data_IF_082479302140
#
_entry.id   IF_082479302140
#
_cell.length_a   1.000
_cell.length_b   1.000
_cell.length_c   1.000
_cell.angle_alpha   90.00
_cell.angle_beta   90.00
_cell.angle_gamma   90.00
#
_symmetry.space_group_name_H-M   'P 1'
#
loop_
_entity.id
_entity.type
_entity.pdbx_description
1 polymer ?
#
# COMPACT_ATOMS: atom_id res chain seq x y z
N UNK A 1 6.46 18.17 42.17
CA UNK A 1 4.91 17.68 41.27
C UNK A 1 6.00 17.39 39.98
N UNK A 2 5.56 15.91 39.49
CA UNK A 2 6.48 15.75 38.35
C UNK A 2 5.37 16.67 37.19
N UNK A 3 6.30 16.99 35.44
CA UNK A 3 5.91 17.41 34.69
C UNK A 3 4.86 16.07 33.70
N UNK A 4 4.15 16.88 33.23
CA UNK A 4 3.50 15.61 32.28
C UNK A 4 4.00 15.77 31.01
N UNK A 5 5.14 14.60 30.51
CA UNK A 5 5.29 14.14 29.42
C UNK A 5 4.73 13.66 27.88
N UNK A 6 4.55 14.99 27.34
CA UNK A 6 4.20 13.70 25.90
C UNK A 6 4.97 13.84 24.75
N UNK A 7 4.88 12.40 24.26
CA UNK A 7 5.86 11.98 22.97
C UNK A 7 5.24 11.82 22.16
N UNK A 8 5.07 12.75 21.20
CA UNK A 8 4.33 11.70 19.82
C UNK A 8 4.64 11.60 18.95
N UNK A 9 5.01 10.33 18.35
CA UNK A 9 5.27 10.10 16.44
C UNK A 9 4.07 11.31 15.80
N UNK A 10 4.42 12.61 15.06
CA UNK A 10 3.60 13.37 14.71
C UNK A 10 3.06 12.51 13.41
N UNK A 11 2.17 11.95 13.38
CA UNK A 11 1.11 11.65 12.63
C UNK A 11 -0.67 12.33 12.86
N UNK A 12 -0.53 13.21 11.87
CA UNK A 12 -1.61 14.21 12.50
C UNK A 12 -2.74 13.60 11.87
N UNK A 13 -3.38 12.10 12.99
CA UNK A 13 -4.82 11.50 12.73
C UNK A 13 -5.82 12.24 13.75
N UNK A 14 -6.77 12.40 12.96
CA UNK A 14 -7.59 13.39 13.69
C UNK A 14 -8.84 12.33 13.70
N UNK A 15 -9.09 11.87 14.56
CA UNK A 15 -10.51 11.20 15.01
C UNK A 15 -10.29 9.87 14.99
N UNK A 16 -10.70 8.90 15.90
CA UNK A 16 -10.56 7.81 16.10
C UNK A 16 -11.82 6.75 15.45
N UNK A 17 -11.55 6.31 14.15
CA UNK A 17 -12.60 5.61 13.63
C UNK A 17 -12.62 4.31 14.10
N UNK A 18 -14.05 3.49 14.00
CA UNK A 18 -13.81 2.11 15.14
C UNK A 18 -12.95 1.28 13.57
N UNK A 19 -11.89 0.94 13.76
CA UNK A 19 -11.11 -0.40 12.85
C UNK A 19 -11.74 -1.08 13.08
N UNK A 20 -13.17 -1.80 13.50
CA UNK A 20 -14.08 -2.70 13.64
C UNK A 20 -15.37 -2.63 12.90
N UNK A 21 -15.37 -1.54 11.91
CA UNK A 21 -16.62 -1.15 11.64
C UNK A 21 -17.14 -2.61 10.00
N UNK A 22 -18.35 -3.04 10.59
CA UNK A 22 -19.07 -4.47 10.26
C UNK A 22 -20.12 -3.52 9.15
N UNK A 23 -19.91 -4.30 8.35
CA UNK A 23 -21.18 -4.18 7.15
C UNK A 23 -22.18 -4.99 7.78
N UNK A 24 -23.02 -4.28 7.65
CA UNK A 24 -24.60 -5.06 7.78
C UNK A 24 -25.07 -5.70 6.44
N UNK A 25 -26.00 -6.71 6.17
CA UNK A 25 -26.93 -7.25 5.15
C UNK A 25 -27.15 -6.43 4.37
N UNK A 26 -27.74 -5.08 5.01
CA UNK A 26 -28.10 -4.00 3.94
C UNK A 26 -27.07 -3.50 3.62
N UNK A 27 -25.79 -3.22 4.00
CA UNK A 27 -24.76 -2.77 3.78
C UNK A 27 -23.81 -3.58 2.20
N UNK A 28 -23.87 -4.89 2.71
CA UNK A 28 -23.21 -5.99 1.96
C UNK A 28 -24.20 -6.28 0.25
N UNK A 29 -25.23 -6.10 0.15
CA UNK A 29 -26.58 -5.83 -1.04
C UNK A 29 -25.62 -4.80 -1.63
N UNK A 30 -25.74 -3.54 -1.28
CA UNK A 30 -25.70 -2.40 -1.67
C UNK A 30 -24.01 -2.17 -2.33
N UNK A 31 -23.09 -2.71 -1.50
CA UNK A 31 -21.90 -3.10 -2.04
C UNK A 31 -21.85 -3.55 -3.34
N UNK A 32 -22.76 -4.83 -3.18
CA UNK A 32 -22.33 -5.74 -4.39
C UNK A 32 -23.17 -5.00 -5.90
N UNK A 33 -24.28 -4.36 -5.55
CA UNK A 33 -24.56 -3.40 -6.38
C UNK A 33 -23.57 -2.12 -6.72
N UNK A 34 -22.78 -1.64 -6.48
CA UNK A 34 -21.65 -1.18 -6.58
C UNK A 34 -20.75 -1.77 -7.29
N UNK A 35 -20.13 -2.79 -6.61
CA UNK A 35 -19.22 -3.67 -7.53
C UNK A 35 -19.65 -4.02 -9.20
N UNK A 36 -21.05 -4.47 -9.07
CA UNK A 36 -20.94 -3.82 -10.76
C UNK A 36 -21.06 -2.51 -11.79
N UNK A 37 -20.32 -2.00 -10.98
CA UNK A 37 -19.64 -0.84 -11.66
C UNK A 37 -17.84 -0.85 -11.73
N UNK A 38 -17.25 -1.97 -11.44
CA UNK A 38 -15.89 -2.42 -11.62
C UNK A 38 -15.77 -2.84 -13.25
N UNK A 39 -14.51 -2.74 -13.27
CA UNK A 39 -14.46 -3.45 -15.01
C UNK A 39 -14.34 -5.29 -14.93
N UNK A 40 -15.15 -5.20 -16.31
CA UNK A 40 -15.82 -6.51 -16.49
C UNK A 40 -14.54 -6.54 -18.10
N UNK A 41 -14.18 -6.02 -18.34
CA UNK A 41 -13.12 -6.48 -19.59
C UNK A 41 -12.45 -7.27 -19.63
N UNK A 42 -12.60 -8.00 -21.06
CA UNK A 42 -11.95 -9.52 -20.68
C UNK A 42 -10.31 -9.01 -22.05
N UNK A 43 -9.23 -9.20 -21.62
CA UNK A 43 -8.17 -9.26 -22.27
C UNK A 43 -7.79 -10.67 -22.99
N UNK A 44 -6.53 -11.46 -23.22
CA UNK A 44 -6.31 -12.35 -23.63
C UNK A 44 -5.70 -12.81 -22.54
N UNK A 45 -4.46 -12.29 -21.40
CA UNK A 45 -4.16 -12.43 -20.43
C UNK A 45 -5.14 -12.21 -18.90
N UNK A 46 -5.36 -11.04 -19.19
CA UNK A 46 -6.22 -10.64 -17.96
C UNK A 46 -7.35 -10.52 -17.73
N UNK A 47 -8.20 -10.65 -16.91
CA UNK A 47 -9.44 -10.16 -16.95
C UNK A 47 -10.16 -9.11 -15.93
N UNK A 48 -10.79 -7.98 -16.18
CA UNK A 48 -11.13 -7.31 -14.88
C UNK A 48 -11.83 -7.75 -13.74
N UNK A 49 -11.40 -7.15 -12.61
CA UNK A 49 -12.11 -7.63 -11.26
C UNK A 49 -13.46 -7.52 -10.92
N UNK A 50 -14.16 -7.34 -12.04
CA UNK A 50 -15.73 -6.93 -11.94
C UNK A 50 -16.26 -8.43 -12.40
N UNK A 51 -14.75 -9.38 -13.18
CA UNK A 51 -15.60 -10.81 -12.94
C UNK A 51 -15.46 -11.66 -11.98
N UNK A 52 -14.67 -11.02 -10.84
CA UNK A 52 -14.30 -12.24 -9.84
C UNK A 52 -15.73 -11.85 -8.32
N UNK A 53 -16.51 -10.83 -9.05
CA UNK A 53 -17.39 -10.22 -8.01
C UNK A 53 -18.61 -11.09 -7.42
N UNK A 54 -18.72 -12.41 -8.77
CA UNK A 54 -20.13 -12.93 -8.64
C UNK A 54 -19.71 -14.21 -7.41
N UNK A 55 -18.39 -14.30 -7.08
CA UNK A 55 -18.13 -15.12 -6.06
C UNK A 55 -17.49 -14.58 -4.83
N UNK A 56 -16.60 -13.56 -5.36
CA UNK A 56 -15.70 -12.92 -4.37
C UNK A 56 -16.18 -11.69 -3.55
N UNK A 57 -17.33 -11.32 -3.73
CA UNK A 57 -17.95 -10.00 -3.65
C UNK A 57 -19.01 -10.52 -1.64
N UNK A 58 -18.72 -9.63 -1.14
CA UNK A 58 -19.93 -9.77 0.09
C UNK A 58 -20.90 -10.75 0.05
N UNK A 59 -21.42 -12.06 1.24
CA UNK A 59 -22.23 -13.22 0.78
C UNK A 59 -23.64 -12.00 1.56
N UNK A 60 -24.78 -11.83 1.07
CA UNK A 60 -25.52 -11.31 1.65
C UNK A 60 -26.45 -12.18 2.72
N UNK A 61 -26.19 -13.70 2.73
CA UNK A 61 -26.44 -14.13 4.17
C UNK A 61 -25.55 -14.49 4.73
N UNK A 62 -24.20 -14.44 4.39
CA UNK A 62 -23.22 -14.37 5.66
C UNK A 62 -22.91 -15.42 6.19
N UNK A 63 -22.93 -16.77 5.28
CA UNK A 63 -22.48 -18.00 5.28
C UNK A 63 -21.16 -18.20 4.81
N UNK A 64 -20.61 -17.46 3.37
CA UNK A 64 -19.76 -17.54 3.25
C UNK A 64 -18.71 -16.11 2.96
N UNK A 65 -17.23 -15.90 3.36
CA UNK A 65 -16.38 -14.61 2.97
C UNK A 65 -16.73 -13.59 4.53
N UNK A 66 -17.00 -14.26 5.54
CA UNK A 66 -16.87 -14.00 6.99
C UNK A 66 -15.81 -13.99 7.86
N UNK A 67 -15.35 -13.33 8.96
CA UNK A 67 -14.69 -13.93 10.42
C UNK A 67 -15.43 -14.62 11.28
N UNK A 68 -15.08 -15.22 12.31
CA UNK A 68 -15.30 -15.60 13.46
C UNK A 68 -16.45 -14.36 14.05
N UNK A 69 -16.44 -13.54 14.00
CA UNK A 69 -17.46 -12.93 14.21
C UNK A 69 -18.50 -12.09 13.85
N UNK A 70 -18.95 -12.79 11.97
CA UNK A 70 -19.72 -12.64 10.67
C UNK A 70 -19.67 -11.03 10.47
N UNK A 71 -18.13 -11.07 10.28
CA UNK A 71 -18.09 -9.34 10.00
C UNK A 71 -17.52 -9.73 8.10
N UNK A 72 -17.87 -9.24 7.43
CA UNK A 72 -17.34 -9.76 5.77
C UNK A 72 -16.02 -9.58 5.55
N UNK A 73 -15.23 -9.93 4.97
CA UNK A 73 -14.10 -10.54 5.03
C UNK A 73 -13.74 -10.60 3.23
N UNK A 74 -14.68 -10.29 2.63
CA UNK A 74 -14.70 -10.50 0.98
C UNK A 74 -13.55 -9.69 0.40
N UNK A 75 -12.17 -10.29 -0.52
CA UNK A 75 -11.25 -9.79 -1.17
C UNK A 75 -11.66 -8.64 -2.20
N UNK A 76 -12.83 -8.88 -2.84
CA UNK A 76 -12.54 -7.74 -3.58
C UNK A 76 -13.60 -6.82 -2.49
N UNK A 77 -14.38 -6.60 -2.02
CA UNK A 77 -14.75 -5.61 -0.92
C UNK A 77 -13.38 -4.87 -0.04
N UNK A 78 -12.83 -5.79 0.64
CA UNK A 78 -11.11 -4.96 1.31
C UNK A 78 -10.27 -4.44 0.39
N UNK A 79 -10.19 -5.00 -0.74
CA UNK A 79 -9.38 -4.52 -2.18
C UNK A 79 -9.88 -3.25 -2.75
N UNK A 80 -10.53 -3.20 -2.51
CA UNK A 80 -11.49 -2.16 -4.26
C UNK A 80 -11.15 -0.56 -3.52
N UNK A 81 -11.19 -0.47 -1.83
CA UNK A 81 -10.98 0.90 -1.30
C UNK A 81 -9.21 1.13 -0.59
N UNK A 82 -8.85 0.14 -1.40
CA UNK A 82 -7.15 0.18 -1.09
C UNK A 82 -6.80 1.30 -2.33
N UNK A 83 -5.39 1.66 -1.81
CA UNK A 83 -4.31 2.85 -2.92
C UNK A 83 -4.06 1.80 -3.91
N UNK A 84 -3.80 0.34 -4.04
CA UNK A 84 -3.54 -0.76 -4.73
C UNK A 84 -4.77 -0.81 -6.00
N UNK A 85 -6.16 -1.24 -5.73
CA UNK A 85 -6.68 -0.91 -6.88
C UNK A 85 -6.92 0.22 -7.25
N UNK A 86 -6.65 1.06 -6.74
CA UNK A 86 -6.90 2.76 -7.12
C UNK A 86 -5.59 3.69 -7.99
N UNK A 87 -4.94 2.49 -7.91
CA UNK A 87 -3.25 2.47 -8.30
C UNK A 87 -3.45 3.57 -9.67
N UNK A 88 -3.57 3.30 -10.70
CA UNK A 88 -3.77 4.05 -11.98
C UNK A 88 -5.04 5.25 -12.35
N UNK A 89 -5.76 5.70 -11.07
CA UNK A 89 -7.08 6.75 -10.79
C UNK A 89 -6.57 7.16 -9.68
N UNK A 90 -4.96 7.02 -8.78
CA UNK A 90 -4.10 7.81 -7.73
C UNK A 90 -3.81 9.57 -8.48
N UNK A 91 -4.61 10.18 -8.71
CA UNK A 91 -4.43 12.02 -8.72
C UNK A 91 -3.05 12.65 -8.06
N UNK A 92 -2.32 11.76 -7.37
CA UNK A 92 -1.24 12.29 -6.87
C UNK A 92 -0.39 11.61 -7.66
N UNK A 93 -0.01 10.08 -8.01
CA UNK A 93 0.70 9.81 -8.80
C UNK A 93 0.50 10.37 -10.23
N UNK A 94 -0.62 10.38 -10.82
CA UNK A 94 -0.76 10.95 -12.21
C UNK A 94 -0.23 12.21 -12.31
N UNK A 95 -0.91 13.13 -10.97
CA UNK A 95 0.12 14.29 -11.43
C UNK A 95 1.51 14.13 -11.29
N UNK A 96 2.17 12.95 -10.24
CA UNK A 96 3.83 13.10 -10.37
C UNK A 96 4.30 12.74 -11.73
N UNK A 97 3.59 11.53 -12.69
CA UNK A 97 4.04 10.95 -13.89
C UNK A 97 4.05 12.53 -15.02
N UNK A 98 2.88 12.88 -15.02
CA UNK A 98 3.23 14.41 -15.58
C UNK A 98 3.96 15.36 -15.57
N UNK A 99 4.33 15.77 -14.50
CA UNK A 99 5.41 16.15 -13.47
C UNK A 99 7.34 16.00 -13.91
N UNK A 100 6.80 14.99 -13.91
CA UNK A 100 8.58 13.92 -14.22
C UNK A 100 8.10 14.44 -16.24
N UNK A 101 7.39 13.43 -16.59
CA UNK A 101 7.58 14.28 -18.04
C UNK A 101 7.67 15.54 -18.40
N UNK A 102 7.42 16.36 -17.91
CA UNK A 102 7.14 17.80 -17.87
C UNK A 102 8.97 18.09 -17.68
N UNK A 103 9.46 18.11 -16.26
CA UNK A 103 11.29 18.08 -16.48
C UNK A 103 12.02 17.42 -17.43
N UNK A 104 11.75 15.91 -17.47
CA UNK A 104 12.22 15.33 -18.72
C UNK A 104 11.72 14.86 -19.94
N UNK A 105 11.46 16.13 -20.76
CA UNK A 105 10.13 15.73 -21.94
C UNK A 105 11.32 14.67 -22.98
N UNK A 106 12.46 14.59 -22.88
CA UNK A 106 13.32 13.63 -23.55
C UNK A 106 12.82 12.23 -23.56
N UNK A 107 12.23 11.81 -22.24
CA UNK A 107 12.05 10.90 -21.65
C UNK A 107 11.02 10.37 -21.00
N UNK A 108 9.75 11.14 -21.45
CA UNK A 108 8.85 11.26 -20.75
C UNK A 108 7.84 9.68 -20.98
N UNK A 109 8.41 9.16 -22.53
CA UNK A 109 7.53 8.00 -22.50
C UNK A 109 7.76 6.52 -21.96
N UNK A 110 9.32 6.95 -21.89
CA UNK A 110 9.78 5.55 -20.96
C UNK A 110 9.96 6.04 -19.23
N UNK A 111 9.57 7.33 -19.06
CA UNK A 111 9.14 7.58 -17.33
C UNK A 111 7.58 7.06 -17.41
N UNK A 112 7.01 6.96 -18.52
CA UNK A 112 5.17 6.81 -18.63
C UNK A 112 5.12 4.98 -18.61
N UNK A 113 6.37 4.36 -19.16
CA UNK A 113 6.12 2.89 -18.99
C UNK A 113 6.74 2.42 -18.13
N UNK A 114 7.72 3.41 -17.00
CA UNK A 114 7.80 2.39 -16.18
C UNK A 114 6.97 2.38 -14.62
N UNK A 115 6.01 3.77 -14.85
CA UNK A 115 5.25 4.25 -13.80
C UNK A 115 4.07 2.91 -14.25
N UNK A 116 3.89 2.86 -15.65
CA UNK A 116 2.35 1.88 -15.91
C UNK A 116 2.39 1.05 -15.40
N UNK A 117 4.09 -0.02 -15.54
CA UNK A 117 4.12 -1.31 -15.10
C UNK A 117 4.20 -1.84 -14.09
N UNK A 118 3.68 -1.02 -12.92
CA UNK A 118 3.26 -0.67 -11.22
C UNK A 118 1.76 -0.61 -10.95
N UNK A 119 1.65 0.65 -11.66
CA UNK A 119 0.53 1.17 -11.31
C UNK A 119 -0.74 0.84 -12.54
N UNK A 120 -0.72 0.28 -13.51
CA UNK A 120 -1.69 -0.41 -14.05
C UNK A 120 -1.07 -1.46 -14.67
N UNK A 121 -0.89 -2.60 -14.33
CA UNK A 121 0.03 -4.01 -14.39
C UNK A 121 -0.47 -5.02 -15.39
N UNK A 122 -1.94 -4.65 -15.58
CA UNK A 122 -2.77 -5.53 -16.11
C UNK A 122 -3.01 -4.81 -17.84
N UNK A 123 -3.10 -3.62 -18.04
CA UNK A 123 -3.43 -2.84 -19.18
C UNK A 123 -1.53 -2.76 -19.85
N UNK A 124 -0.40 -3.02 -19.09
CA UNK A 124 0.26 -2.42 -19.30
C UNK A 124 0.80 -3.89 -19.93
N UNK A 125 0.75 -5.66 -19.06
CA UNK A 125 1.69 -6.28 -19.57
C UNK A 125 0.68 -6.98 -20.70
N UNK A 126 -0.89 -6.97 -20.45
CA UNK A 126 -1.59 -7.13 -21.95
C UNK A 126 -1.00 -6.31 -23.43
N UNK A 127 -0.76 -5.25 -23.23
CA UNK A 127 -0.22 -4.40 -24.27
C UNK A 127 0.70 -4.68 -24.66
N UNK A 128 1.83 -5.52 -23.79
CA UNK A 128 2.93 -5.50 -24.40
C UNK A 128 2.90 -7.42 -24.78
N UNK A 129 2.54 -8.13 -24.37
CA UNK A 129 2.76 -9.73 -24.61
C UNK A 129 1.47 -9.91 -25.39
N UNK A 130 0.41 -9.19 -26.04
CA UNK A 130 -0.18 -9.08 -27.40
C UNK A 130 0.11 -8.06 -28.51
N UNK A 131 1.47 -7.63 -28.26
CA UNK A 131 1.97 -6.64 -28.88
C UNK A 131 1.29 -5.34 -29.14
N UNK A 132 0.36 -5.10 -28.44
CA UNK A 132 -0.63 -4.15 -29.00
C UNK A 132 0.19 -2.75 -28.34
N UNK A 133 1.20 -2.83 -27.73
CA UNK A 133 2.12 -1.54 -27.19
C UNK A 133 2.42 -0.75 -28.45
N UNK A 134 2.53 0.33 -28.83
CA UNK A 134 3.15 1.20 -29.65
C UNK A 134 4.88 1.40 -29.49
N UNK A 135 5.09 2.05 -30.04
CA UNK A 135 6.86 2.07 -30.30
C UNK A 135 6.64 2.98 -29.24
N UNK A 136 6.50 3.17 -28.17
CA UNK A 136 6.79 4.28 -26.93
C UNK A 136 6.42 3.69 -25.83
N UNK A 137 5.92 1.63 -25.97
CA UNK A 137 5.19 1.37 -25.15
C UNK A 137 4.00 1.60 -24.68
N UNK A 138 3.88 1.37 -23.36
CA UNK A 138 2.44 1.77 -23.10
C UNK A 138 2.33 3.03 -21.78
N UNK A 139 2.02 4.21 -22.71
CA UNK A 139 1.77 5.64 -22.08
C UNK A 139 0.92 6.15 -21.33
N UNK A 140 0.36 6.93 -20.91
CA UNK A 140 -0.49 7.66 -20.22
C UNK A 140 -1.52 7.83 -20.98
N UNK A 141 -1.58 8.02 -22.02
CA UNK A 141 -2.93 8.22 -23.07
C UNK A 141 -3.33 6.98 -23.29
N UNK A 142 -2.41 6.07 -23.48
CA UNK A 142 -3.14 4.40 -23.22
C UNK A 142 -3.50 4.06 -22.25
N UNK A 143 -3.19 4.17 -21.18
CA UNK A 143 -3.89 3.77 -19.83
C UNK A 143 -4.95 4.88 -19.74
N UNK A 144 -5.25 6.14 -19.79
CA UNK A 144 -6.47 6.99 -19.54
C UNK A 144 -7.88 5.90 -20.77
N UNK A 145 -7.37 5.17 -21.55
CA UNK A 145 -8.46 4.59 -22.90
C UNK A 145 -8.51 3.19 -22.79
N UNK A 146 -8.16 3.09 -21.59
CA UNK A 146 -7.86 1.11 -21.18
C UNK A 146 -8.44 0.83 -19.70
N UNK A 147 -9.95 0.24 -20.23
CA UNK A 147 -10.12 0.07 -18.68
C UNK A 147 -9.49 -0.99 -17.97
N UNK A 148 -9.24 -1.56 -18.53
CA UNK A 148 -8.09 -2.99 -18.19
C UNK A 148 -7.22 -2.34 -17.15
N UNK A 149 -6.52 -1.68 -17.60
CA UNK A 149 -5.04 -0.90 -17.40
C UNK A 149 -5.90 0.24 -16.12
N UNK A 150 -6.67 0.32 -16.23
CA UNK A 150 -7.58 1.86 -15.22
C UNK A 150 -7.97 1.03 -14.13
N UNK A 151 -8.21 -0.98 -14.07
CA UNK A 151 -8.63 -1.33 -12.72
C UNK A 151 -7.41 -1.49 -11.94
N UNK A 152 -6.20 -0.98 -12.31
CA UNK A 152 -5.08 -0.73 -11.22
C UNK A 152 -4.56 -2.23 -11.16
N UNK A 153 -4.11 -2.48 -9.90
CA UNK A 153 -2.92 -4.06 -9.60
C UNK A 153 -4.69 -4.65 -8.88
N UNK A 154 -5.22 -5.11 -9.98
CA UNK A 154 -6.61 -5.78 -9.78
C UNK A 154 -5.96 -7.65 -9.61
N UNK A 155 -7.42 -8.28 -9.23
CA UNK A 155 -7.48 -9.21 -9.26
C UNK A 155 -6.38 -10.57 -9.75
N UNK A 156 -6.55 -10.18 -11.44
CA UNK A 156 -5.61 -10.96 -12.29
C UNK A 156 -4.11 -10.63 -12.17
N UNK A 157 -4.01 -8.89 -11.99
CA UNK A 157 -2.51 -8.65 -11.74
C UNK A 157 -1.76 -9.02 -10.81
N UNK A 158 -2.22 -9.74 -9.85
CA UNK A 158 -1.73 -10.50 -8.94
C UNK A 158 -1.70 -12.02 -8.99
N UNK A 159 -2.67 -12.71 -9.54
CA UNK A 159 -3.24 -13.75 -9.16
C UNK A 159 -2.62 -14.91 -10.91
N UNK A 160 -2.02 -13.44 -11.81
CA UNK A 160 -1.94 -14.05 -12.55
C UNK A 160 -0.07 -14.69 -13.15
N UNK A 161 0.90 -14.17 -11.65
CA UNK A 161 2.38 -13.98 -11.96
C UNK A 161 2.56 -15.87 -11.48
N UNK A 162 3.61 -16.01 -12.08
CA UNK A 162 4.30 -17.41 -12.44
C UNK A 162 5.43 -17.25 -10.99
N UNK A 163 6.05 -18.20 -10.58
CA UNK A 163 7.26 -18.69 -9.94
C UNK A 163 8.09 -19.05 -10.34
N UNK A 164 8.64 -17.56 -10.84
CA UNK A 164 9.35 -17.32 -11.69
C UNK A 164 10.57 -16.44 -11.67
N UNK A 165 11.81 -16.67 -10.59
CA UNK A 165 12.48 -15.64 -10.38
C UNK A 165 12.37 -14.20 -9.60
N UNK A 166 11.52 -14.77 -8.70
CA UNK A 166 10.34 -13.70 -8.09
C UNK A 166 11.12 -12.86 -6.91
N UNK A 167 12.11 -13.02 -6.68
CA UNK A 167 13.25 -12.28 -5.51
C UNK A 167 13.85 -11.51 -6.41
N UNK A 168 14.08 -11.63 -7.86
CA UNK A 168 15.23 -11.09 -8.66
C UNK A 168 14.76 -10.21 -9.42
N UNK A 169 13.78 -9.84 -9.40
CA UNK A 169 12.73 -9.07 -10.66
C UNK A 169 12.57 -7.96 -9.45
N UNK A 170 12.38 -6.57 -10.62
CA UNK A 170 11.99 -5.33 -10.44
C UNK A 170 11.23 -4.22 -11.46
N UNK A 171 10.88 -2.76 -11.03
CA UNK A 171 10.59 -2.09 -12.47
C UNK A 171 9.27 -2.85 -12.57
N UNK A 172 8.36 -3.50 -11.95
CA UNK A 172 7.21 -3.89 -12.50
C UNK A 172 7.86 -4.97 -13.66
N UNK A 173 8.54 -5.94 -13.86
CA UNK A 173 8.97 -6.97 -14.42
C UNK A 173 7.85 -8.21 -14.21
N UNK A 174 6.87 -8.44 -14.32
CA UNK A 174 6.09 -9.72 -13.77
C UNK A 174 6.23 -10.76 -14.75
N UNK A 175 6.40 -12.01 -14.36
CA UNK A 175 6.36 -13.05 -14.89
C UNK A 175 4.94 -13.73 -14.89
N UNK A 176 4.33 -13.16 -15.81
CA UNK A 176 2.88 -13.58 -16.49
C UNK A 176 2.37 -14.84 -17.02
N UNK A 177 1.38 -15.62 -16.12
CA UNK A 177 1.22 -16.88 -16.93
C UNK A 177 -0.07 -16.68 -18.09
N UNK A 178 0.65 -17.54 -19.59
CA UNK A 178 -0.12 -17.72 -20.30
C UNK A 178 -0.95 -18.67 -20.51
N UNK A 179 -1.63 -19.28 -19.38
CA UNK A 179 -2.34 -20.48 -19.55
C UNK A 179 -3.59 -20.28 -18.72
N UNK A 180 -3.98 -19.05 -18.39
CA UNK A 180 -5.02 -18.37 -17.82
C UNK A 180 -5.02 -19.07 -16.43
N UNK A 181 -4.21 -19.31 -15.77
CA UNK A 181 -4.01 -19.56 -14.46
C UNK A 181 -4.02 -18.52 -13.32
N UNK A 182 -4.84 -18.92 -12.44
CA UNK A 182 -5.12 -18.08 -11.35
C UNK A 182 -4.66 -18.53 -9.80
N UNK A 183 -3.34 -18.41 -9.65
CA UNK A 183 -2.77 -18.56 -8.81
C UNK A 183 -3.19 -18.65 -7.33
N UNK A 184 -3.15 -19.24 -6.34
CA UNK A 184 -4.02 -18.50 -4.94
C UNK A 184 -3.17 -19.92 -3.86
N UNK A 185 -3.57 -19.68 -3.03
CA UNK A 185 -2.85 -20.45 -1.14
C UNK A 185 -3.41 -21.49 -1.28
N UNK A 186 -4.70 -21.96 -1.53
CA UNK A 186 -4.89 -23.39 -1.49
C UNK A 186 -4.62 -24.26 -2.21
N UNK A 187 -4.17 -25.60 -1.32
CA UNK A 187 -3.41 -26.74 -2.03
C UNK A 187 -4.21 -27.80 -3.05
N UNK A 188 -5.26 -27.59 -2.64
CA UNK A 188 -6.75 -28.17 -3.76
C UNK A 188 -7.93 -27.33 -3.97
N UNK A 189 -7.74 -26.32 -4.52
CA UNK A 189 -8.72 -25.25 -5.30
C UNK A 189 -9.74 -25.95 -6.09
N UNK A 190 -11.19 -25.81 -6.39
CA UNK A 190 -11.71 -26.51 -6.26
C UNK A 190 -12.35 -25.16 -8.11
N UNK A 191 -11.78 -25.98 -9.20
CA UNK A 191 -11.61 -25.51 -10.59
C UNK A 191 -13.06 -24.98 -11.33
N UNK A 192 -14.13 -26.37 -11.18
CA UNK A 192 -15.14 -26.46 -11.95
C UNK A 192 -15.62 -24.89 -12.43
N UNK A 193 -16.20 -24.20 -11.05
CA UNK A 193 -17.21 -23.37 -11.10
C UNK A 193 -16.44 -21.88 -11.26
N UNK A 194 -15.17 -21.83 -10.50
CA UNK A 194 -14.43 -20.67 -11.46
C UNK A 194 -13.84 -20.74 -12.99
N UNK A 195 -13.13 -21.68 -13.45
CA UNK A 195 -12.96 -21.59 -14.69
C UNK A 195 -14.29 -21.66 -15.82
N UNK A 196 -15.31 -22.07 -15.54
CA UNK A 196 -16.33 -21.92 -15.98
C UNK A 196 -16.96 -20.75 -16.26
N UNK A 197 -16.83 -19.67 -14.78
CA UNK A 197 -17.70 -18.38 -14.95
C UNK A 197 -16.47 -17.20 -15.44
N UNK A 198 -15.28 -17.84 -15.44
CA UNK A 198 -14.03 -16.60 -15.45
C UNK A 198 -12.83 -16.67 -16.62
N UNK A 199 -13.26 -17.82 -17.18
CA UNK A 199 -11.87 -18.73 -17.99
C UNK A 199 -10.44 -19.07 -17.09
N UNK A 200 -10.66 -18.45 -16.06
CA UNK A 200 -9.37 -18.81 -15.38
C UNK A 200 -9.59 -20.60 -14.23
N UNK A 201 -8.21 -21.10 -14.17
CA UNK A 201 -8.38 -21.84 -13.81
C UNK A 201 -7.02 -21.95 -12.21
N UNK A 202 -8.00 -21.87 -11.50
CA UNK A 202 -7.54 -22.00 -9.74
C UNK A 202 -6.10 -23.07 -9.96
N UNK A 203 -5.49 -22.77 -9.22
CA UNK A 203 -4.09 -23.27 -9.10
C UNK A 203 -3.47 -22.94 -7.93
N UNK A 204 -2.88 -23.80 -6.90
CA UNK A 204 -1.75 -23.49 -5.94
C UNK A 204 -0.67 -23.07 -5.86
N UNK A 205 -0.05 -22.04 -5.57
CA UNK A 205 0.95 -21.33 -5.76
C UNK A 205 1.35 -20.92 -4.74
N UNK A 206 2.43 -21.87 -4.20
CA UNK A 206 3.41 -21.55 -2.93
C UNK A 206 3.63 -20.47 -3.06
N UNK A 207 4.03 -19.56 -4.02
CA UNK A 207 4.74 -18.05 -3.90
C UNK A 207 3.85 -17.07 -3.62
N UNK A 208 2.74 -17.20 -3.68
CA UNK A 208 1.28 -16.53 -3.52
C UNK A 208 1.44 -16.30 -1.99
N UNK A 209 2.34 -17.17 -1.35
CA UNK A 209 2.56 -16.85 0.58
C UNK A 209 3.46 -16.30 0.55
N UNK A 210 4.64 -16.12 -0.33
CA UNK A 210 5.49 -15.48 -0.25
C UNK A 210 5.82 -13.73 -0.13
N UNK A 211 6.54 -13.30 0.28
CA UNK A 211 7.24 -11.23 0.36
C UNK A 211 7.63 -11.59 -1.20
N UNK A 212 7.91 -12.70 -1.82
CA UNK A 212 8.37 -12.73 -3.48
C UNK A 212 7.90 -11.77 -4.74
N UNK A 213 5.97 -12.08 -4.32
CA UNK A 213 5.05 -11.39 -5.27
C UNK A 213 4.79 -10.23 -5.22
N UNK A 214 5.83 -9.70 -4.00
CA UNK A 214 5.39 -8.26 -3.84
C UNK A 214 6.57 -8.09 -4.41
N UNK A 215 8.14 -8.42 -4.90
CA UNK A 215 9.28 -8.19 -4.83
C UNK A 215 9.22 -6.80 -6.22
N UNK A 216 8.95 -7.11 -7.27
CA UNK A 216 8.61 -6.53 -8.50
C UNK A 216 8.00 -5.30 -8.66
N UNK A 217 7.17 -4.80 -8.11
CA UNK A 217 6.60 -3.68 -7.84
C UNK A 217 7.09 -2.37 -6.54
N UNK A 218 7.75 -3.81 -5.74
CA UNK A 218 8.15 -3.17 -4.31
C UNK A 218 9.45 -2.97 -4.63
N UNK A 219 10.25 -3.04 -5.56
CA UNK A 219 11.74 -2.73 -6.04
C UNK A 219 11.74 -2.09 -7.04
N UNK A 220 11.95 -0.65 -7.28
CA UNK A 220 12.15 0.48 -8.42
C UNK A 220 13.57 0.99 -8.17
N UNK A 221 14.33 0.65 -9.49
CA UNK A 221 15.80 1.02 -9.73
C UNK A 221 15.15 2.14 -10.78
N UNK A 222 15.87 3.20 -11.01
CA UNK A 222 15.87 4.45 -12.04
C UNK A 222 17.24 4.84 -12.18
N UNK A 223 17.65 4.83 -13.54
CA UNK A 223 18.98 5.41 -14.16
C UNK A 223 19.04 6.77 -13.68
N UNK A 224 20.11 7.59 -12.74
CA UNK A 224 20.41 8.75 -12.98
C UNK A 224 20.71 9.27 -14.00
N UNK A 225 20.54 11.03 -14.19
CA UNK A 225 20.70 11.78 -15.14
C UNK A 225 21.56 12.86 -14.95
N UNK A 226 22.59 13.22 -15.66
CA UNK A 226 22.79 14.65 -15.10
C UNK A 226 21.66 15.92 -15.39
N UNK A 227 22.11 16.65 -15.53
CA UNK A 227 21.33 18.26 -15.73
C UNK A 227 20.89 18.33 -17.50
N UNK A 228 22.18 17.73 -17.97
CA UNK A 228 21.87 17.94 -19.78
C UNK A 228 20.98 16.64 -20.04
N UNK A 229 20.65 15.77 -18.55
CA UNK A 229 19.73 14.37 -19.59
C UNK A 229 20.36 13.15 -20.06
N UNK A 230 21.63 13.64 -19.33
CA UNK A 230 22.66 12.47 -20.25
C UNK A 230 22.79 11.29 -18.93
N UNK A 231 22.50 10.37 -19.47
CA UNK A 231 22.95 9.51 -18.02
C UNK A 231 23.89 9.19 -17.31
N UNK A 232 24.04 8.93 -16.03
CA UNK A 232 25.46 8.96 -15.39
C UNK A 232 25.83 7.62 -15.03
N UNK A 233 25.09 6.51 -15.59
CA UNK A 233 25.72 5.40 -15.31
C UNK A 233 25.54 4.99 -13.85
N UNK A 234 24.70 5.61 -12.91
CA UNK A 234 24.85 5.20 -11.41
C UNK A 234 23.21 4.88 -11.88
N UNK A 235 22.82 4.06 -10.68
CA UNK A 235 21.49 3.37 -10.26
C UNK A 235 20.77 4.44 -9.10
N UNK A 236 19.49 4.80 -9.06
CA UNK A 236 18.96 5.45 -7.77
C UNK A 236 17.93 4.38 -7.38
N UNK A 237 18.12 3.66 -5.95
CA UNK A 237 16.81 3.05 -5.77
C UNK A 237 16.09 3.62 -5.36
N UNK A 238 14.76 4.34 -5.69
CA UNK A 238 13.83 4.94 -5.46
C UNK A 238 12.73 4.19 -4.68
N UNK A 239 12.60 3.06 -5.04
CA UNK A 239 11.45 2.24 -4.19
C UNK A 239 11.92 1.03 -3.49
N UNK A 240 12.38 0.25 -2.25
CA UNK A 240 13.54 -0.98 -1.53
C UNK A 240 12.74 -1.59 -0.67
N UNK A 241 11.32 -1.21 -0.69
CA UNK A 241 10.36 -1.95 0.11
C UNK A 241 10.84 -3.31 0.53
N UNK A 242 10.98 -4.32 -0.63
CA UNK A 242 11.05 -5.91 -0.59
C UNK A 242 12.20 -5.56 -0.35
N UNK A 243 13.48 -5.25 -1.09
CA UNK A 243 15.14 -5.14 -0.14
C UNK A 243 15.53 -5.05 1.29
N UNK A 244 14.56 -3.98 1.89
CA UNK A 244 14.65 -3.74 3.26
C UNK A 244 14.03 -5.00 4.12
N UNK A 245 12.69 -5.40 3.66
CA UNK A 245 12.61 -6.75 4.19
C UNK A 245 13.25 -7.86 3.72
N UNK A 246 14.16 -7.80 2.63
CA UNK A 246 15.35 -8.87 2.77
C UNK A 246 16.03 -8.81 4.30
N UNK A 247 16.64 -7.52 4.17
CA UNK A 247 17.61 -7.45 5.06
C UNK A 247 17.25 -7.48 6.43
N UNK A 248 15.84 -7.89 6.88
CA UNK A 248 15.17 -7.32 8.39
C UNK A 248 15.41 -8.91 8.91
N UNK A 249 15.08 -8.76 10.30
CA UNK A 249 14.57 -9.17 11.40
C UNK A 249 13.39 -10.24 10.59
N UNK A 250 12.62 -10.01 10.32
CA UNK A 250 11.30 -10.78 9.50
C UNK A 250 11.56 -11.63 8.61
N UNK A 251 12.56 -11.60 8.05
CA UNK A 251 12.71 -12.58 6.67
C UNK A 251 13.50 -13.23 6.98
N UNK A 252 14.68 -13.54 8.48
CA UNK A 252 14.99 -14.39 9.07
C UNK A 252 14.44 -14.89 9.86
N UNK A 253 12.98 -14.54 10.88
CA UNK A 253 12.29 -15.31 11.05
C UNK A 253 10.91 -15.82 10.09
N UNK A 254 11.28 -15.67 9.07
CA UNK A 254 9.77 -16.41 7.75
C UNK A 254 8.65 -15.19 8.32
N UNK A 255 8.48 -14.30 8.62
CA UNK A 255 7.81 -13.33 8.45
C UNK A 255 7.56 -12.75 7.17
N UNK A 256 6.63 -13.09 6.12
CA UNK A 256 6.11 -12.25 5.35
C UNK A 256 5.44 -11.24 4.74
N UNK A 257 5.21 -10.80 3.70
CA UNK A 257 4.54 -9.28 4.18
C UNK A 257 3.05 -9.47 4.41
N UNK A 258 2.35 -10.45 3.56
CA UNK A 258 1.07 -11.11 4.02
C UNK A 258 0.71 -10.79 5.18
N UNK A 259 1.73 -11.29 6.39
CA UNK A 259 1.72 -11.28 7.62
C UNK A 259 0.93 -10.17 8.13
N UNK A 260 1.45 -9.31 7.42
CA UNK A 260 1.15 -7.83 8.48
C UNK A 260 -0.64 -6.99 7.29
N UNK A 261 -0.07 -6.94 5.68
CA UNK A 261 -0.33 -6.11 4.99
C UNK A 261 -1.72 -7.29 4.37
N UNK A 262 -2.44 -8.13 4.71
CA UNK A 262 -3.13 -9.59 4.41
C UNK A 262 -3.31 -10.80 5.73
N UNK A 263 -3.81 -9.65 6.63
CA UNK A 263 -3.69 -10.77 7.56
C UNK A 263 -4.99 -12.04 7.42
N UNK A 264 -4.81 -13.21 8.30
CA UNK A 264 -5.33 -14.28 7.87
C UNK A 264 -7.06 -14.45 8.88
N UNK A 265 -7.65 -14.56 8.09
CA UNK A 265 -8.65 -15.27 8.65
C UNK A 265 -8.67 -16.90 9.01
N UNK A 266 -9.40 -16.96 10.12
CA UNK A 266 -9.28 -18.67 11.04
C UNK A 266 -9.97 -19.97 10.35
N UNK A 267 -10.61 -19.57 9.74
CA UNK A 267 -11.21 -19.94 9.12
C UNK A 267 -13.00 -20.20 8.53
N UNK A 268 -12.90 -20.32 6.77
CA UNK A 268 -14.55 -19.96 6.25
C UNK A 268 -14.42 -20.24 4.99
N UNK A 269 -15.52 -20.28 4.33
CA UNK A 269 -15.82 -20.31 3.22
C UNK A 269 -15.59 -18.79 2.25
N UNK A 270 -14.52 -19.44 1.24
CA UNK A 270 -13.31 -18.40 0.21
C UNK A 270 -14.61 -18.04 -0.56
N UNK A 271 -15.85 -18.28 -1.32
CA UNK A 271 -16.87 -17.77 -2.07
C UNK A 271 -18.01 -17.98 -1.78
N UNK A 272 -18.90 -16.82 -2.31
CA UNK A 272 -20.06 -16.59 -1.54
C UNK A 272 -20.96 -17.84 -2.22
N UNK A 273 -20.89 -18.23 -3.86
CA UNK A 273 -21.35 -19.02 -4.50
C UNK A 273 -21.24 -20.42 -4.14
N UNK A 274 -22.25 -21.18 -3.73
CA UNK A 274 -21.89 -22.58 -3.14
C UNK A 274 -21.63 -22.97 -2.12
N UNK A 275 -21.54 -21.73 -0.76
CA UNK A 275 -20.62 -21.48 0.06
C UNK A 275 -20.51 -23.12 0.75
N UNK A 276 -21.83 -23.48 1.29
CA UNK A 276 -21.73 -24.73 1.78
C UNK A 276 -21.17 -26.27 0.91
N UNK A 277 -20.32 -26.55 -0.19
CA UNK A 277 -19.70 -27.36 -0.89
C UNK A 277 -17.96 -27.02 -0.32
N UNK A 278 -18.15 -25.72 -0.14
CA UNK A 278 -16.33 -25.60 0.02
C UNK A 278 -16.06 -26.11 1.73
N UNK A 279 -14.74 -26.63 1.49
CA UNK A 279 -14.60 -26.41 3.18
C UNK A 279 -13.86 -25.45 3.43
N UNK A 280 -14.32 -25.28 5.16
CA UNK A 280 -13.45 -23.95 5.24
C UNK A 280 -12.04 -24.07 5.63
N UNK A 281 -11.48 -22.89 5.07
CA UNK A 281 -9.77 -22.35 5.16
C UNK A 281 -9.41 -21.37 5.46
N UNK A 282 -8.31 -21.19 6.09
CA UNK A 282 -7.44 -19.95 6.46
C UNK A 282 -7.42 -19.14 5.23
N UNK A 283 -7.75 -17.84 4.84
CA UNK A 283 -7.47 -17.23 3.96
C UNK A 283 -7.18 -15.67 4.01
N UNK A 284 -6.16 -14.49 3.43
CA UNK A 284 -5.92 -13.82 3.27
C UNK A 284 -6.72 -12.58 3.45
N UNK A 285 -6.83 -11.85 4.04
CA UNK A 285 -7.41 -10.39 3.70
C UNK A 285 -7.05 -9.61 3.25
N UNK A 286 -7.76 -9.01 2.07
CA UNK A 286 -7.21 -8.08 1.49
C UNK A 286 -6.83 -6.74 1.44
N UNK A 287 -6.90 -6.52 3.04
CA UNK A 287 -6.31 -5.26 3.22
C UNK A 287 -5.64 -4.10 2.89
N UNK A 288 -4.08 -4.85 2.24
CA UNK A 288 -3.04 -3.91 1.70
C UNK A 288 -2.63 -2.60 2.44
N UNK A 289 -2.53 -2.30 3.63
CA UNK A 289 -2.34 -1.40 4.65
C UNK A 289 -1.72 -0.60 4.04
N UNK A 290 -1.13 0.77 3.80
CA UNK A 290 0.02 1.44 4.04
C UNK A 290 -0.02 2.91 4.62
N UNK A 291 1.17 3.52 4.40
CA UNK A 291 0.76 4.33 5.20
C UNK A 291 -0.19 5.97 5.05
N UNK A 292 -0.98 6.14 4.11
CA UNK A 292 -1.47 7.17 3.55
C UNK A 292 -2.63 7.76 3.59
N UNK A 293 -2.91 7.28 4.79
CA UNK A 293 -4.46 7.68 5.35
C UNK A 293 -4.88 8.98 4.21
N UNK A 294 -4.13 9.95 4.40
CA UNK A 294 -4.57 11.32 4.03
C UNK A 294 -5.22 10.68 2.50
N UNK A 295 -4.64 10.46 1.08
CA UNK A 295 -5.07 9.95 0.30
C UNK A 295 -6.65 9.25 0.45
N UNK A 296 -6.24 8.33 0.96
CA UNK A 296 -7.42 7.75 1.10
C UNK A 296 -8.67 8.81 1.08
N UNK A 297 -8.65 9.73 2.19
CA UNK A 297 -10.04 10.59 2.87
C UNK A 297 -10.00 11.43 1.11
N UNK A 298 -8.41 11.41 0.75
CA UNK A 298 -9.18 12.58 -0.84
C UNK A 298 -9.68 11.65 -1.92
N UNK A 299 -9.50 10.41 -2.07
CA UNK A 299 -10.02 9.33 -2.94
C UNK A 299 -11.85 9.21 -2.61
N UNK A 300 -11.85 8.75 -1.13
CA UNK A 300 -13.42 9.05 -0.47
C UNK A 300 -14.05 10.69 -1.05
N UNK A 301 -13.50 11.43 -0.66
CA UNK A 301 -14.21 12.73 -0.69
C UNK A 301 -14.33 13.07 -2.23
N UNK A 302 -13.68 12.33 -3.02
CA UNK A 302 -13.97 12.95 -4.59
C UNK A 302 -14.32 11.73 -5.33
N UNK A 303 -14.79 10.72 -4.75
CA UNK A 303 -14.91 9.46 -5.44
C UNK A 303 -15.70 9.57 -7.03
N UNK A 304 -16.60 9.90 -6.92
CA UNK A 304 -17.28 10.50 -8.27
C UNK A 304 -16.15 10.99 -9.34
N UNK A 305 -15.35 11.91 -8.67
CA UNK A 305 -14.64 12.98 -10.13
C UNK A 305 -13.29 11.99 -10.62
N UNK A 306 -13.32 11.09 -9.44
CA UNK A 306 -12.08 10.54 -9.79
C UNK A 306 -12.77 8.88 -10.70
N UNK A 307 -13.96 8.72 -10.33
CA UNK A 307 -14.58 7.83 -11.00
C UNK A 307 -14.06 6.34 -10.39
N UNK A 308 -14.49 6.23 -9.23
CA UNK A 308 -13.75 5.27 -8.09
C UNK A 308 -15.37 4.29 -7.93
N UNK A 309 -14.84 3.17 -8.28
CA UNK A 309 -15.94 2.23 -7.88
C UNK A 309 -16.26 1.56 -6.51
N UNK A 310 -15.53 2.08 -5.27
CA UNK A 310 -15.71 1.97 -4.05
C UNK A 310 -16.50 2.75 -3.44
N UNK A 311 -17.00 2.34 -2.19
CA UNK A 311 -17.85 3.12 -1.44
C UNK A 311 -17.37 4.37 -0.45
N UNK A 312 -17.59 5.24 0.32
CA UNK A 312 -17.29 5.60 1.62
C UNK A 312 -17.12 4.66 2.59
N UNK A 313 -18.34 3.67 3.46
CA UNK A 313 -18.04 2.88 3.65
C UNK A 313 -16.68 1.83 4.18
N UNK A 314 -16.16 1.77 2.67
CA UNK A 314 -15.05 0.87 2.23
C UNK A 314 -14.33 1.62 2.46
N UNK A 315 -13.57 2.64 1.81
CA UNK A 315 -12.79 4.02 1.83
C UNK A 315 -12.78 4.40 3.42
N UNK A 316 -13.80 4.64 4.33
CA UNK A 316 -13.48 4.47 6.15
C UNK A 316 -13.06 3.43 6.53
N UNK A 317 -13.39 2.43 6.28
CA UNK A 317 -12.49 0.91 6.78
C UNK A 317 -11.22 1.10 6.39
N UNK A 318 -11.02 1.05 5.32
CA UNK A 318 -9.61 1.16 5.45
C UNK A 318 -8.82 1.85 5.37
N UNK A 319 -9.58 3.36 5.80
CA UNK A 319 -8.68 4.45 6.53
C UNK A 319 -8.08 3.96 7.78
N UNK A 320 -9.18 3.35 8.23
CA UNK A 320 -9.40 3.27 9.74
C UNK A 320 -8.35 1.45 10.44
N UNK A 321 -8.23 1.09 9.32
CA UNK A 321 -7.59 0.04 9.37
C UNK A 321 -5.64 0.11 9.00
N UNK A 322 -5.44 1.11 8.34
CA UNK A 322 -4.45 1.83 7.83
C UNK A 322 -3.76 2.53 9.18
N UNK A 323 -4.82 4.00 9.78
CA UNK A 323 -4.55 4.26 11.03
C UNK A 323 -4.12 3.50 12.42
N UNK A 324 -5.19 2.60 12.23
CA UNK A 324 -4.70 1.35 13.25
C UNK A 324 -3.46 0.64 13.13
N UNK A 325 -2.77 0.24 11.98
CA UNK A 325 -1.24 -0.04 11.42
C UNK A 325 -0.29 0.69 12.03
N UNK A 326 -0.88 2.23 11.76
CA UNK A 326 0.38 3.12 11.66
C UNK A 326 0.35 3.60 12.97
N UNK A 327 -0.47 3.62 14.04
CA UNK A 327 -0.71 3.53 15.95
C UNK A 327 -0.08 2.55 16.61
N UNK A 328 -0.76 1.53 16.22
CA UNK A 328 -0.56 0.08 16.66
C UNK A 328 0.78 -1.07 16.26
N UNK A 329 1.07 -0.84 14.91
CA UNK A 329 2.06 -1.77 14.46
C UNK A 329 3.30 -1.72 13.80
N UNK A 330 3.14 0.30 13.66
CA UNK A 330 4.59 0.48 12.89
C UNK A 330 5.68 0.59 13.47
N UNK A 331 5.39 1.40 14.94
CA UNK A 331 6.54 1.60 15.66
C UNK A 331 6.25 1.43 17.38
N UNK A 332 6.73 1.43 18.67
CA UNK A 332 7.09 1.43 19.72
C UNK A 332 7.73 3.09 20.07
N UNK A 333 7.30 3.58 20.55
CA UNK A 333 7.94 4.54 21.93
C UNK A 333 8.14 4.71 22.74
N UNK A 334 9.24 4.84 23.28
CA UNK A 334 9.61 4.36 24.68
C UNK A 334 10.66 5.90 25.43
N UNK A 335 9.91 5.79 26.58
CA UNK A 335 10.61 7.58 27.09
C UNK A 335 10.50 7.12 28.40
N UNK A 336 12.21 7.52 29.09
CA UNK A 336 12.48 7.53 30.02
C UNK A 336 12.90 8.66 30.67
N UNK A 337 12.51 9.11 31.99
CA UNK A 337 13.28 9.63 32.53
C UNK A 337 14.66 9.94 33.05
N UNK A 338 15.92 9.96 32.60
CA UNK A 338 17.04 9.54 32.98
C UNK A 338 17.61 10.86 34.25
N UNK A 339 16.79 11.75 34.27
CA UNK A 339 17.73 13.02 35.51
C UNK A 339 17.01 13.93 35.74
N UNK A 340 16.72 14.64 36.73
CA UNK A 340 16.07 15.98 36.99
C UNK A 340 16.71 16.95 38.45
N UNK A 341 16.95 17.86 37.73
CA UNK A 341 17.23 18.91 38.98
C UNK A 341 16.74 19.78 38.74
N UNK A 342 17.03 21.13 39.37
CA UNK A 342 16.14 22.45 39.26
C UNK A 342 16.66 22.85 38.40
N UNK A 343 17.82 22.46 37.49
CA UNK A 343 18.15 23.30 36.64
C UNK A 343 18.43 22.44 34.99
N UNK A 344 18.27 21.14 35.56
CA UNK A 344 18.18 20.21 34.44
C UNK A 344 17.34 19.07 34.36
N UNK A 345 16.61 18.63 33.43
CA UNK A 345 15.77 17.41 33.30
C UNK A 345 16.63 16.45 31.46
N UNK A 346 16.29 15.49 31.68
CA UNK A 346 16.89 14.42 30.13
C UNK A 346 16.32 13.78 30.56
N UNK A 347 16.02 13.53 29.20
CA UNK A 347 15.02 11.96 28.66
C UNK A 347 15.50 11.26 28.06
N UNK A 348 15.54 10.06 27.83
CA UNK A 348 15.70 9.03 26.84
C UNK A 348 14.39 8.82 26.03
N UNK A 349 14.78 8.89 24.82
CA UNK A 349 13.27 8.69 23.83
C UNK A 349 13.93 7.21 23.01
N UNK A 350 13.30 6.00 22.82
CA UNK A 350 13.65 5.29 22.33
C UNK A 350 12.25 4.75 21.25
N UNK A 351 12.66 4.62 19.94
CA UNK A 351 11.84 4.26 18.91
C UNK A 351 11.93 2.86 18.52
N UNK A 352 11.43 1.93 18.81
CA UNK A 352 11.35 0.32 17.82
C UNK A 352 10.81 0.50 16.36
N UNK A 353 11.49 0.05 15.65
CA UNK A 353 10.77 -0.11 14.39
C UNK A 353 9.86 -1.51 14.41
N UNK A 354 8.55 -1.79 14.59
CA UNK A 354 8.43 -2.93 14.30
C UNK A 354 7.30 -3.67 13.17
N UNK A 355 7.95 -2.16 11.66
CA UNK A 355 7.66 -2.28 10.68
C UNK A 355 8.46 -3.65 9.80
N UNK A 356 8.53 -5.00 8.84
CA UNK A 356 9.58 -5.60 8.30
C UNK A 356 10.27 -5.19 7.23
N UNK A 357 10.06 -3.32 7.34
CA UNK A 357 11.09 -2.74 6.34
C UNK A 357 11.69 -1.35 7.02
N UNK A 358 11.92 -0.36 6.82
CA UNK A 358 12.85 0.93 7.56
C UNK A 358 11.21 1.13 7.52
N UNK A 359 11.10 2.42 7.97
CA UNK A 359 9.88 3.37 8.28
C UNK A 359 10.77 4.90 8.49
N UNK A 360 10.10 5.59 7.13
CA UNK A 360 9.56 5.51 6.34
C UNK A 360 9.98 5.06 5.30
N UNK A 361 9.18 4.15 4.45
CA UNK A 361 9.67 3.71 3.25
C UNK A 361 8.85 3.68 1.87
N UNK A 362 9.26 2.93 0.73
CA UNK A 362 8.32 3.12 -0.23
C UNK A 362 8.80 4.33 -0.88
N UNK A 363 8.23 5.51 -1.52
CA UNK A 363 8.50 6.58 -2.14
C UNK A 363 8.88 7.73 -1.51
N UNK A 364 10.36 8.10 -1.72
CA UNK A 364 11.50 8.68 -1.04
C UNK A 364 11.10 10.11 -0.62
N UNK A 365 10.33 10.68 -0.54
CA UNK A 365 9.57 11.90 -0.34
C UNK A 365 8.83 11.55 1.49
N UNK A 366 8.37 10.36 1.85
CA UNK A 366 7.92 10.07 2.64
C UNK A 366 9.11 10.70 4.03
N UNK A 367 8.21 11.17 4.99
CA UNK A 367 8.58 11.82 6.02
C UNK A 367 8.34 10.97 7.16
N UNK A 368 9.22 10.76 8.69
CA UNK A 368 8.60 10.34 9.94
C UNK A 368 9.41 11.26 11.04
N UNK A 369 8.89 11.69 12.32
CA UNK A 369 9.66 12.60 12.76
C UNK A 369 8.78 12.90 13.96
N UNK A 370 9.79 12.77 14.95
CA UNK A 370 9.71 12.99 16.59
C UNK A 370 8.85 14.47 16.97
N UNK A 371 8.00 14.50 17.19
CA UNK A 371 7.49 15.67 18.31
C UNK A 371 7.88 15.00 19.79
N UNK A 372 8.66 16.37 20.42
CA UNK A 372 8.78 16.02 21.71
C UNK A 372 8.06 17.31 22.64
N UNK A 373 7.36 16.98 23.18
CA UNK A 373 6.95 18.62 24.65
C UNK A 373 6.83 18.13 24.98
N UNK A 374 7.63 19.03 26.55
CA UNK A 374 7.33 18.93 27.71
C UNK A 374 6.31 20.25 28.55
N UNK A 375 6.08 19.52 29.41
CA UNK A 375 4.18 20.60 29.74
C UNK A 375 4.88 20.46 31.07
N UNK A 376 4.74 21.97 31.82
CA UNK A 376 4.66 21.93 33.58
C UNK A 376 2.71 21.24 33.81
N UNK A 377 2.99 20.94 35.44
CA UNK A 377 1.65 21.17 35.57
C UNK A 377 0.46 22.03 35.66
N UNK A 378 0.97 23.05 35.51
CA UNK A 378 -0.08 24.05 35.58
C UNK A 378 -0.07 24.08 33.80
N UNK A 379 0.27 23.61 33.27
CA UNK A 379 -0.47 23.49 31.26
C UNK A 379 0.87 24.46 31.04
N UNK A 380 1.55 24.96 31.19
CA UNK A 380 2.15 25.79 30.34
C UNK A 380 4.03 24.97 29.47
N UNK A 381 3.75 24.70 28.04
CA UNK A 381 4.85 24.29 27.73
C UNK A 381 6.20 25.01 28.23
N UNK A 382 7.27 23.73 28.23
CA UNK A 382 8.55 24.12 29.09
C UNK A 382 9.58 24.01 27.46
N UNK A 383 8.80 23.23 26.65
CA UNK A 383 10.02 22.71 25.54
C UNK A 383 9.28 21.92 24.73
N UNK A 384 9.46 22.68 23.09
CA UNK A 384 8.87 21.52 22.41
C UNK A 384 9.79 21.91 20.80
N UNK A 385 10.18 20.28 20.69
CA UNK A 385 10.63 19.73 19.68
C UNK A 385 9.73 19.42 18.39
N UNK A 386 9.93 19.56 17.42
CA UNK A 386 9.34 19.21 16.26
C UNK A 386 7.73 19.59 16.24
N UNK A 387 7.69 20.73 16.63
CA UNK A 387 5.77 21.39 16.59
C UNK A 387 5.85 21.39 14.79
N UNK A 388 4.74 20.80 14.63
CA UNK A 388 4.31 20.69 12.90
C UNK A 388 2.88 21.25 13.06
N UNK A 389 3.02 22.56 11.77
CA UNK A 389 1.49 23.14 11.26
C UNK A 389 1.45 23.07 9.67
N UNK A 390 -0.13 22.81 9.17
CA UNK A 390 -0.07 22.90 7.73
C UNK A 390 0.43 24.09 7.01
N UNK A 391 0.80 24.87 7.80
CA UNK A 391 1.02 26.22 7.28
C UNK A 391 2.69 26.02 7.04
N UNK A 392 3.50 25.95 8.07
CA UNK A 392 5.01 26.16 8.01
C UNK A 392 5.50 24.40 8.39
N UNK A 393 4.89 23.33 8.01
CA UNK A 393 5.85 21.71 8.06
C UNK A 393 5.92 21.72 9.67
N UNK A 394 6.84 20.91 9.68
CA UNK A 394 7.81 20.70 10.61
C UNK A 394 8.81 21.76 11.03
N UNK A 395 8.51 22.23 12.43
CA UNK A 395 9.67 22.96 12.85
C UNK A 395 10.93 22.35 13.22
N UNK A 396 12.15 23.40 12.80
CA UNK A 396 13.67 23.24 12.95
C UNK A 396 13.87 22.29 11.93
N UNK A 397 13.30 21.73 10.64
CA UNK A 397 13.25 21.03 9.36
C UNK A 397 14.29 22.21 8.54
N UNK A 398 16.00 21.37 8.00
CA UNK A 398 16.10 21.88 6.94
C UNK A 398 16.29 21.41 5.71
N UNK A 399 15.70 22.30 4.57
CA UNK A 399 15.27 22.06 3.14
C UNK A 399 16.54 21.17 2.46
N UNK A 400 18.31 21.57 3.08
CA UNK A 400 19.36 21.44 2.80
C UNK A 400 20.02 19.96 3.37
N UNK A 401 19.45 19.92 4.32
CA UNK A 401 20.24 18.45 5.40
C UNK A 401 19.41 18.56 6.76
N UNK A 402 18.85 17.37 6.60
CA UNK A 402 18.83 16.66 8.00
C UNK A 402 19.27 16.33 8.88
N UNK A 403 19.90 16.76 10.04
CA UNK A 403 21.10 16.25 10.71
C UNK A 403 20.61 14.90 11.66
N UNK A 404 20.65 13.71 11.45
CA UNK A 404 20.64 12.91 12.85
C UNK A 404 21.28 13.31 13.88
N UNK A 405 20.25 13.81 15.09
CA UNK A 405 20.52 14.34 16.68
C UNK A 405 20.30 13.24 17.45
N UNK A 406 22.25 12.74 17.98
CA UNK A 406 21.93 12.02 19.06
C UNK A 406 21.61 12.62 20.76
N UNK A 407 21.19 14.26 20.56
CA UNK A 407 21.25 14.89 22.02
C UNK A 407 20.32 15.99 21.17
N UNK A 408 19.30 16.32 21.91
CA UNK A 408 18.41 17.58 21.21
C UNK A 408 18.44 18.23 22.57
N UNK A 409 18.92 19.38 22.42
CA UNK A 409 18.80 20.23 23.71
C UNK A 409 18.05 21.68 23.53
N UNK A 410 17.43 22.08 21.84
CA UNK A 410 17.21 23.37 21.56
C UNK A 410 15.75 23.32 20.79
N UNK A 411 14.47 23.81 21.02
CA UNK A 411 13.18 23.37 20.45
C UNK A 411 13.47 23.87 18.99
N UNK A 412 14.47 24.12 17.96
CA UNK A 412 14.51 24.25 16.37
C UNK A 412 15.72 23.21 16.29
N UNK A 413 16.24 22.13 17.32
CA UNK A 413 16.55 20.56 16.56
C UNK A 413 15.32 19.50 16.72
N UNK A 414 15.37 18.83 15.70
CA UNK A 414 13.86 18.01 15.61
C UNK A 414 14.80 16.48 14.90
N UNK A 415 14.39 15.38 15.08
CA UNK A 415 14.76 14.65 14.94
C UNK A 415 13.57 13.59 13.96
N UNK A 416 14.01 13.93 12.49
CA UNK A 416 13.65 13.47 11.37
C UNK A 416 14.48 12.14 10.73
N UNK A 417 12.85 11.64 10.10
CA UNK A 417 13.89 10.16 9.92
C UNK A 417 13.45 9.99 8.31
N UNK A 418 13.89 10.36 7.13
CA UNK A 418 13.91 10.57 5.64
C UNK A 418 14.32 9.72 4.80
N UNK A 419 14.79 9.82 3.59
CA UNK A 419 15.85 9.43 2.75
C UNK A 419 16.15 10.48 1.78
N UNK A 420 17.49 10.75 2.91
CA UNK A 420 18.29 11.57 2.15
C UNK A 420 19.44 11.40 0.60
N UNK A 421 19.05 12.34 0.11
CA UNK A 421 19.72 12.25 -1.63
C UNK A 421 20.96 12.72 -1.06
N UNK A 422 22.16 12.24 -1.32
CA UNK A 422 23.78 12.70 -1.41
C UNK A 422 24.52 12.40 -2.70
N UNK A 423 25.12 13.25 -3.35
CA UNK A 423 26.23 13.10 -4.00
C UNK A 423 27.62 12.49 -3.87
N UNK A 424 27.46 11.20 -4.55
CA UNK A 424 28.41 10.23 -4.42
C UNK A 424 29.85 10.60 -4.99
#
# INVERSE_FOLDING_TARGET
MLPLVAVGLGFVLTGAEDPHHRYGKDDAEWMRWRMGELCTEEGVYFTGSGNCVNCHAPDPDGEALVDEHGATVSPVADWQATLMANSARDPFWQAKVDHEGLVNPAHREAIENVCTACHAPQGFHEAHMTGAAGPNGYTMDDLMADELGLDGVGCTGCHSIDNDNLAGRSNGDLPINTENVAWGGFENPWDGLMSGQTGFIPAFGEHMRSSEVCASCHSLYTHTQDLDGEETGQIFFEQTTYLEWVNSAFNAENVQCQTCHMPLVEGGAIAATQPNWLFPQRFGKHHFVGGNAFMLKLMRDNAVQLNLSATSTQFDSTIARTTASLQQSTANLNVRQLASSPDEWAFEVEVENLAGHKFPSGYPARVAFLEFTLVSTSGDTLFHSGAWSRENGIAGRDAGWEPHWNEITEENQVQIYELVLGDV
#
